data_IF_456165411895
#
_entry.id   IF_456165411895
#
_cell.length_a   1.000
_cell.length_b   1.000
_cell.length_c   1.000
_cell.angle_alpha   90.00
_cell.angle_beta   90.00
_cell.angle_gamma   90.00
#
_symmetry.space_group_name_H-M   'P 1'
#
loop_
_entity.id
_entity.type
_entity.pdbx_description
1 polymer ?
#
# COMPACT_ATOMS: atom_id res chain seq x y z
N UNK A 1 -19.05 13.10 -14.90
CA UNK A 1 -17.57 13.71 -14.39
C UNK A 1 -18.68 14.01 -13.26
N UNK A 2 -17.74 13.84 -12.36
CA UNK A 2 -18.68 14.58 -10.80
C UNK A 2 -18.56 15.80 -10.74
N UNK A 3 -20.00 15.64 -10.53
CA UNK A 3 -20.08 17.92 -10.11
C UNK A 3 -19.11 18.17 -8.79
N UNK A 4 -18.66 19.51 -9.30
CA UNK A 4 -17.50 20.00 -8.10
C UNK A 4 -17.50 20.27 -6.85
N UNK A 5 -19.08 20.55 -6.18
CA UNK A 5 -20.02 20.43 -5.26
C UNK A 5 -19.79 19.18 -4.43
N UNK A 6 -19.91 17.93 -5.38
CA UNK A 6 -19.58 16.69 -4.88
C UNK A 6 -18.39 16.37 -4.62
N UNK A 7 -17.20 16.79 -4.51
CA UNK A 7 -15.72 16.39 -4.78
C UNK A 7 -15.47 16.26 -3.36
N UNK A 8 -14.46 15.33 -2.90
CA UNK A 8 -14.11 15.08 -1.45
C UNK A 8 -13.29 16.51 -1.42
N UNK A 9 -12.81 17.12 -0.24
CA UNK A 9 -11.65 17.61 0.12
C UNK A 9 -10.61 17.17 -0.04
N UNK A 10 -9.30 17.90 -0.39
CA UNK A 10 -8.20 17.47 -0.49
C UNK A 10 -7.14 16.60 0.79
N UNK A 11 -7.95 16.64 2.06
CA UNK A 11 -7.47 16.07 3.13
C UNK A 11 -8.09 14.90 3.56
N UNK A 12 -9.31 14.87 3.05
CA UNK A 12 -10.19 13.41 3.45
C UNK A 12 -9.27 12.40 1.96
N UNK A 13 -9.32 12.90 0.43
CA UNK A 13 -8.32 12.45 0.18
C UNK A 13 -7.05 11.71 0.08
N UNK A 14 -6.14 12.89 0.73
CA UNK A 14 -4.63 12.57 1.70
C UNK A 14 -4.75 11.25 2.27
N UNK A 15 -5.55 11.29 3.31
CA UNK A 15 -5.58 10.53 4.65
C UNK A 15 -5.89 8.75 3.82
N UNK A 16 -6.62 8.68 2.88
CA UNK A 16 -6.92 7.74 1.76
C UNK A 16 -5.89 7.18 1.31
N UNK A 17 -5.18 8.09 0.87
CA UNK A 17 -3.56 7.23 0.63
C UNK A 17 -2.74 7.61 1.38
N UNK A 18 -2.63 8.24 2.41
CA UNK A 18 -1.45 7.98 3.31
C UNK A 18 -2.24 6.21 3.96
N UNK A 19 -3.44 5.84 4.23
CA UNK A 19 -3.75 4.73 4.62
C UNK A 19 -3.13 3.39 3.87
N UNK A 20 -3.35 4.09 2.41
CA UNK A 20 -2.99 2.68 1.23
C UNK A 20 -1.58 2.60 0.93
N UNK A 21 -0.40 3.98 1.90
CA UNK A 21 1.11 4.20 1.49
C UNK A 21 1.17 3.69 3.05
N UNK A 22 0.98 3.39 4.34
CA UNK A 22 1.66 3.08 5.64
C UNK A 22 0.67 1.56 5.67
N UNK A 23 1.53 0.68 5.26
CA UNK A 23 1.40 -0.92 4.99
C UNK A 23 2.61 -1.59 5.21
N UNK A 24 2.65 -2.84 5.77
CA UNK A 24 3.70 -3.73 5.67
C UNK A 24 4.15 -4.14 4.23
N UNK A 25 3.57 -4.44 3.03
CA UNK A 25 4.32 -4.55 2.04
C UNK A 25 5.27 -3.23 1.70
N UNK A 26 4.96 -1.89 1.97
CA UNK A 26 5.72 -0.70 1.63
C UNK A 26 6.60 -1.17 2.50
N UNK A 27 6.92 -1.22 3.91
CA UNK A 27 7.78 -1.65 4.29
C UNK A 27 9.22 -2.52 4.13
N UNK A 28 8.09 -3.86 3.53
CA UNK A 28 9.08 -4.87 2.89
C UNK A 28 9.90 -4.52 1.67
N UNK A 29 9.28 -3.69 0.74
CA UNK A 29 10.15 -3.10 -0.37
C UNK A 29 11.26 -2.10 0.17
N UNK A 30 11.10 -1.92 1.19
CA UNK A 30 12.52 -0.68 2.12
C UNK A 30 13.21 -2.27 2.16
N UNK A 31 13.44 -3.11 2.96
CA UNK A 31 13.81 -4.56 3.38
C UNK A 31 14.44 -4.92 2.29
N UNK A 32 13.84 -5.14 1.21
CA UNK A 32 14.25 -5.94 -0.04
C UNK A 32 15.36 -5.13 -1.04
N UNK A 33 15.25 -3.56 -0.70
CA UNK A 33 16.46 -2.63 -1.34
C UNK A 33 17.57 -2.78 -0.54
N UNK A 34 17.49 -2.90 0.67
CA UNK A 34 18.60 -3.09 1.63
C UNK A 34 19.48 -3.88 1.49
N UNK A 35 18.80 -5.36 1.28
CA UNK A 35 19.58 -6.85 0.85
C UNK A 35 20.99 -6.40 -0.10
N UNK A 36 20.58 -5.36 -1.23
CA UNK A 36 21.44 -5.48 -2.06
C UNK A 36 22.24 -4.14 -1.80
N UNK A 37 22.20 -3.16 -1.41
CA UNK A 37 23.00 -2.30 -0.72
C UNK A 37 22.94 -1.15 0.46
N UNK A 38 24.04 -0.57 0.71
CA UNK A 38 24.30 -0.06 1.98
C UNK A 38 22.89 1.13 2.01
N UNK A 39 22.98 1.22 3.35
CA UNK A 39 21.68 1.84 3.90
C UNK A 39 21.89 3.47 3.25
N UNK A 40 22.92 4.15 3.17
CA UNK A 40 22.74 5.66 2.25
C UNK A 40 22.40 5.70 0.67
N UNK A 41 22.87 4.40 0.43
CA UNK A 41 22.69 3.92 -1.36
C UNK A 41 20.47 3.41 -1.50
N UNK A 42 20.46 2.67 -0.01
CA UNK A 42 19.19 2.44 -0.26
C UNK A 42 18.45 3.40 -0.19
N UNK A 43 18.27 4.53 0.70
CA UNK A 43 18.04 5.63 1.16
C UNK A 43 17.75 6.42 -0.18
N UNK A 44 18.71 6.85 -0.73
CA UNK A 44 19.17 7.58 -1.89
C UNK A 44 18.18 7.34 -2.98
N UNK A 45 18.39 5.78 -3.43
CA UNK A 45 16.98 5.53 -4.14
C UNK A 45 16.06 4.97 -4.11
N UNK A 46 15.38 5.10 -3.08
CA UNK A 46 13.99 5.48 -2.48
C UNK A 46 13.40 6.49 -2.65
N UNK A 47 14.79 7.59 -2.15
CA UNK A 47 14.23 9.12 -2.38
C UNK A 47 13.88 9.50 -3.65
N UNK A 48 14.54 8.88 -4.20
CA UNK A 48 14.66 9.57 -6.26
C UNK A 48 13.74 8.58 -6.77
N UNK A 49 13.11 7.51 -6.29
CA UNK A 49 12.21 6.40 -6.96
C UNK A 49 10.93 7.07 -6.45
N UNK A 50 10.62 7.42 -5.46
CA UNK A 50 9.44 7.96 -4.74
C UNK A 50 9.07 9.76 -5.35
N UNK A 51 9.95 10.19 -5.42
CA UNK A 51 10.06 11.36 -6.26
C UNK A 51 9.89 11.43 -8.23
N UNK A 52 10.15 10.55 -8.60
CA UNK A 52 9.42 10.42 -9.71
C UNK A 52 8.34 9.35 -9.62
N UNK A 53 7.99 8.67 -8.99
CA UNK A 53 6.83 7.86 -9.12
C UNK A 53 5.59 9.13 -8.52
N UNK A 54 6.04 10.12 -7.59
CA UNK A 54 5.10 11.33 -7.43
C UNK A 54 5.00 12.31 -8.21
N UNK A 55 6.14 12.49 -8.89
CA UNK A 55 5.83 13.23 -10.26
C UNK A 55 5.49 13.08 -10.89
N UNK A 56 4.70 11.90 -12.01
CA UNK A 56 4.25 10.90 -12.82
C UNK A 56 2.61 10.62 -12.11
N UNK A 57 2.90 10.72 -11.24
CA UNK A 57 1.41 10.90 -10.35
C UNK A 57 1.01 12.07 -10.23
N UNK A 58 1.60 13.02 -9.45
CA UNK A 58 1.13 14.45 -9.42
C UNK A 58 0.57 14.89 -11.05
N UNK A 59 0.85 14.53 -12.77
CA UNK A 59 0.85 14.49 -13.42
C UNK A 59 -0.55 14.16 -14.03
N UNK A 60 -0.74 12.60 -13.81
CA UNK A 60 -2.00 12.05 -14.26
C UNK A 60 -2.92 12.79 -13.09
N UNK A 61 -2.62 13.10 -12.27
CA UNK A 61 -3.62 13.58 -10.99
C UNK A 61 -4.31 14.74 -11.24
N UNK A 62 -3.60 15.84 -11.52
CA UNK A 62 -4.23 16.83 -12.08
C UNK A 62 -5.21 17.07 -13.49
N UNK A 63 -5.03 16.54 -13.91
CA UNK A 63 -5.87 15.51 -15.41
C UNK A 63 -6.97 15.11 -15.14
N UNK A 64 -6.78 14.16 -14.07
CA UNK A 64 -8.68 13.44 -13.28
C UNK A 64 -9.01 14.15 -12.67
N UNK A 65 -8.42 15.32 -11.74
CA UNK A 65 -8.95 16.06 -10.87
C UNK A 65 -9.66 17.16 -11.92
N UNK A 66 -8.87 17.70 -12.53
CA UNK A 66 -9.78 18.94 -13.78
C UNK A 66 -11.01 18.29 -14.61
N UNK A 67 -11.05 16.89 -15.30
CA UNK A 67 -12.33 16.44 -15.69
C UNK A 67 -12.61 15.72 -14.64
N UNK A 68 -12.44 15.55 -13.70
CA UNK A 68 -13.80 15.00 -12.70
C UNK A 68 -13.92 13.62 -13.08
N UNK A 69 -12.91 12.76 -13.61
CA UNK A 69 -13.27 11.26 -14.16
C UNK A 69 -12.38 10.95 -13.80
N UNK A 70 -12.57 9.43 -13.43
CA UNK A 70 -11.48 8.36 -13.29
C UNK A 70 -10.34 8.18 -14.33
N UNK A 71 -9.24 7.73 -14.10
CA UNK A 71 -8.32 7.62 -14.75
C UNK A 71 -8.17 6.59 -15.97
N UNK A 72 -8.88 5.64 -15.70
CA UNK A 72 -9.46 4.60 -16.98
C UNK A 72 -10.21 5.43 -18.12
N UNK A 73 -11.14 6.32 -17.49
CA UNK A 73 -11.67 7.46 -18.81
C UNK A 73 -11.12 7.70 -19.34
N UNK A 74 -10.02 8.59 -18.30
CA UNK A 74 -9.21 10.24 -18.72
C UNK A 74 -8.76 9.56 -20.11
N UNK A 75 -7.15 8.18 -19.61
CA UNK A 75 -6.16 7.78 -20.08
C UNK A 75 -7.25 7.08 -22.15
N UNK A 76 -8.91 7.11 -22.17
CA UNK A 76 -9.31 6.87 -23.03
C UNK A 76 -9.05 7.85 -24.13
N UNK A 77 -8.71 9.07 -23.92
CA UNK A 77 -7.74 9.89 -24.97
C UNK A 77 -7.03 9.75 -25.79
N UNK A 78 -5.93 9.06 -25.33
CA UNK A 78 -4.56 8.42 -25.76
C UNK A 78 -4.35 7.16 -26.23
N UNK A 79 -5.28 6.36 -25.52
CA UNK A 79 -5.07 4.73 -26.40
C UNK A 79 -6.71 4.60 -27.07
N UNK A 80 -7.54 5.64 -27.06
CA UNK A 80 -9.00 5.21 -27.98
C UNK A 80 -9.86 4.33 -26.40
N UNK A 81 -11.31 4.61 -27.07
CA UNK A 81 -12.09 3.75 -26.72
C UNK A 81 -11.95 2.28 -25.86
N UNK A 82 -11.66 1.44 -27.03
CA UNK A 82 -11.80 0.29 -27.26
C UNK A 82 -10.17 -0.54 -26.42
N UNK A 83 -8.61 0.38 -26.33
CA UNK A 83 -7.43 0.35 -25.83
C UNK A 83 -7.80 0.22 -23.94
N UNK A 84 -8.32 1.65 -24.02
CA UNK A 84 -8.37 2.05 -22.83
C UNK A 84 -9.86 1.06 -21.45
N UNK A 85 -10.46 0.86 -22.36
CA UNK A 85 -11.36 -0.44 -21.43
C UNK A 85 -10.90 -2.03 -21.57
N UNK A 86 -10.04 -2.40 -22.63
CA UNK A 86 -9.62 -3.80 -22.75
C UNK A 86 -8.00 -3.62 -22.16
N UNK A 87 -7.05 -3.15 -22.76
CA UNK A 87 -5.66 -3.34 -21.99
C UNK A 87 -5.18 -2.13 -21.08
N UNK A 88 -6.16 -1.29 -20.82
CA UNK A 88 -6.07 -0.43 -19.27
C UNK A 88 -6.51 -1.09 -18.53
N UNK A 89 -7.65 -1.78 -18.46
CA UNK A 89 -8.47 -2.25 -17.58
C UNK A 89 -7.72 -3.73 -17.12
N UNK A 90 -7.46 -4.51 -18.25
CA UNK A 90 -6.51 -5.68 -18.46
C UNK A 90 -5.78 -5.43 -16.90
N UNK A 91 -4.74 -4.45 -17.45
CA UNK A 91 -3.22 -4.31 -16.56
C UNK A 91 -3.77 -3.85 -15.33
N UNK A 92 -4.55 -2.73 -14.92
CA UNK A 92 -5.18 -2.69 -14.07
C UNK A 92 -5.27 -3.88 -13.00
N UNK A 93 -6.44 -4.45 -13.40
CA UNK A 93 -6.83 -5.67 -12.99
C UNK A 93 -6.30 -6.56 -12.55
N UNK A 94 -5.13 -7.36 -13.17
CA UNK A 94 -4.08 -7.70 -13.00
C UNK A 94 -3.35 -7.26 -11.78
N UNK A 95 -2.75 -6.30 -11.74
CA UNK A 95 -1.94 -5.57 -10.94
C UNK A 95 -2.95 -5.80 -9.79
N UNK A 96 -4.10 -5.30 -9.31
CA UNK A 96 -4.69 -5.44 -8.35
C UNK A 96 -5.03 -6.77 -7.71
N UNK A 97 -5.32 -7.74 -8.61
CA UNK A 97 -5.20 -9.24 -8.31
C UNK A 97 -3.71 -9.66 -7.48
N UNK A 98 -2.45 -9.39 -7.90
CA UNK A 98 -1.50 -9.53 -7.58
C UNK A 98 -1.27 -8.92 -6.03
N UNK A 99 -1.58 -7.56 -6.04
CA UNK A 99 -1.63 -6.87 -4.55
C UNK A 99 -2.85 -7.20 -3.52
N UNK A 100 -3.95 -7.85 -3.80
CA UNK A 100 -5.11 -8.20 -3.21
C UNK A 100 -4.30 -9.76 -2.81
N UNK A 101 -3.49 -9.81 -3.30
CA UNK A 101 -2.97 -11.97 -2.78
C UNK A 101 -1.46 -11.51 -2.12
N UNK A 102 -0.53 -10.58 -2.66
CA UNK A 102 0.37 -10.42 -1.83
C UNK A 102 -0.21 -9.38 -0.23
N UNK A 103 -0.91 -8.79 0.09
CA UNK A 103 -1.82 -8.47 1.08
C UNK A 103 -2.52 -9.77 2.04
N UNK A 104 -3.28 -10.34 1.52
CA UNK A 104 -3.93 -11.26 2.20
C UNK A 104 -2.70 -12.60 2.56
N UNK A 105 -2.29 -12.67 1.59
CA UNK A 105 -0.91 -13.78 2.20
C UNK A 105 0.06 -13.51 3.50
N UNK A 106 0.22 -12.10 3.19
CA UNK A 106 0.88 -11.16 4.25
C UNK A 106 0.14 -11.39 5.66
N UNK A 107 -1.21 -11.00 5.63
CA UNK A 107 -2.88 -11.09 6.73
C UNK A 107 -2.16 -12.27 7.36
N UNK A 108 -2.59 -13.08 6.35
CA UNK A 108 -2.93 -15.22 7.36
C UNK A 108 -1.62 -15.40 7.43
N UNK A 109 -0.20 -15.36 7.37
CA UNK A 109 0.64 -15.64 7.98
C UNK A 109 1.06 -14.87 9.28
N UNK A 110 0.78 -13.41 9.31
CA UNK A 110 0.50 -12.92 10.39
C UNK A 110 -0.09 -13.43 11.68
N UNK A 111 -1.53 -14.20 11.09
CA UNK A 111 -2.00 -14.30 11.96
C UNK A 111 -1.87 -16.04 12.20
N UNK A 112 -1.71 -17.23 11.42
CA UNK A 112 -0.72 -17.98 11.56
C UNK A 112 0.10 -18.04 12.88
N UNK A 113 1.28 -16.99 12.37
CA UNK A 113 2.25 -16.50 13.62
C UNK A 113 1.87 -16.37 14.82
N UNK A 114 0.95 -15.24 15.08
CA UNK A 114 0.50 -15.42 16.27
C UNK A 114 -0.61 -16.45 17.31
N UNK A 115 -0.79 -17.09 15.79
CA UNK A 115 -2.15 -18.65 16.71
C UNK A 115 -0.83 -19.57 17.30
N UNK A 116 -0.12 -19.95 16.21
CA UNK A 116 1.16 -20.55 16.86
C UNK A 116 2.02 -20.14 18.00
N UNK A 117 2.39 -18.74 18.07
CA UNK A 117 3.27 -17.99 19.24
C UNK A 117 2.24 -17.77 20.50
N UNK A 118 1.37 -17.50 20.46
CA UNK A 118 0.84 -17.44 21.70
C UNK A 118 -0.37 -18.18 21.99
N UNK A 119 -0.86 -18.82 21.06
CA UNK A 119 -1.84 -19.94 21.39
C UNK A 119 -1.34 -21.37 21.63
N UNK A 120 -0.48 -21.37 20.85
CA UNK A 120 0.17 -22.59 20.37
C UNK A 120 -0.69 -23.61 19.67
N UNK A 121 -1.40 -23.36 19.20
CA UNK A 121 -2.37 -23.38 17.48
C UNK A 121 -1.88 -23.85 16.33
N UNK A 122 -1.73 -24.70 15.94
CA UNK A 122 -1.31 -24.63 14.45
C UNK A 122 -2.28 -24.56 13.79
N UNK A 123 -2.58 -23.58 13.03
CA UNK A 123 -3.80 -22.84 12.26
C UNK A 123 -2.98 -23.20 10.77
N UNK A 124 -4.34 -23.55 10.07
CA UNK A 124 -3.68 -24.05 8.40
C UNK A 124 -3.63 -22.85 8.01
N UNK A 125 -2.45 -22.52 7.18
CA UNK A 125 -2.66 -21.45 6.02
C UNK A 125 -3.41 -21.08 4.87
N UNK A 126 -3.73 -22.07 4.59
CA UNK A 126 -5.06 -22.21 3.38
C UNK A 126 -6.39 -21.58 4.26
N UNK A 127 -6.36 -21.91 5.03
CA UNK A 127 -7.89 -21.37 5.58
C UNK A 127 -7.43 -19.97 6.21
N UNK A 128 -6.54 -19.80 6.94
CA UNK A 128 -6.18 -18.34 7.09
C UNK A 128 -6.53 -17.45 6.39
N UNK A 129 -5.86 -17.87 5.05
CA UNK A 129 -5.45 -16.94 3.89
C UNK A 129 -7.19 -17.00 3.03
N UNK A 130 -8.04 -17.89 3.00
CA UNK A 130 -9.51 -17.84 3.33
C UNK A 130 -10.38 -17.19 3.64
N UNK A 131 -10.02 -17.24 5.50
CA UNK A 131 -10.97 -16.34 5.87
C UNK A 131 -10.28 -14.81 5.80
N UNK A 132 -9.66 -14.00 5.76
CA UNK A 132 -8.90 -12.89 5.21
C UNK A 132 -9.43 -12.49 4.24
N UNK A 133 -8.80 -13.12 3.27
CA UNK A 133 -9.39 -12.78 1.93
C UNK A 133 -10.82 -13.00 1.54
N UNK A 134 -12.04 -13.73 2.31
CA UNK A 134 -13.29 -13.24 2.53
C UNK A 134 -13.66 -12.12 3.17
N UNK A 135 -12.88 -11.74 4.00
CA UNK A 135 -13.12 -10.82 4.97
C UNK A 135 -12.53 -9.03 3.96
N UNK A 136 -11.63 -9.20 3.61
CA UNK A 136 -11.09 -8.30 2.54
C UNK A 136 -11.98 -7.59 1.61
N UNK A 137 -12.37 -8.95 1.18
CA UNK A 137 -13.71 -9.07 -0.19
C UNK A 137 -14.66 -8.19 0.12
N UNK A 138 -14.91 -8.87 1.71
CA UNK A 138 -16.48 -8.45 2.23
C UNK A 138 -16.08 -6.87 2.41
N UNK A 139 -15.26 -6.07 3.16
CA UNK A 139 -14.97 -5.02 3.42
C UNK A 139 -15.20 -4.05 1.94
N UNK A 140 -14.74 -4.65 1.06
CA UNK A 140 -14.04 -3.93 -0.24
C UNK A 140 -15.83 -3.48 -1.14
N UNK A 141 -16.72 -4.51 -0.96
CA UNK A 141 -18.12 -5.07 -1.44
C UNK A 141 -18.91 -3.61 -0.59
N UNK A 142 -18.63 -3.49 0.64
CA UNK A 142 -19.39 -2.45 1.31
C UNK A 142 -19.16 -0.90 0.82
N UNK A 143 -18.03 -0.69 -0.02
CA UNK A 143 -17.32 0.11 -0.17
C UNK A 143 -16.86 1.47 0.32
N UNK A 144 -16.35 2.84 -0.45
CA UNK A 144 -15.44 3.37 0.47
C UNK A 144 -15.64 4.10 1.67
N UNK A 145 -17.49 4.12 1.85
CA UNK A 145 -17.45 4.33 3.49
C UNK A 145 -16.91 3.56 4.70
N UNK A 146 -16.84 2.30 4.09
CA UNK A 146 -15.99 0.97 4.94
C UNK A 146 -14.59 1.54 5.17
N UNK A 147 -14.18 1.73 4.31
CA UNK A 147 -12.68 1.70 3.89
C UNK A 147 -12.18 2.95 4.67
N UNK A 148 -13.09 4.00 4.55
CA UNK A 148 -12.70 5.61 5.50
C UNK A 148 -12.67 5.35 6.40
N UNK A 149 -13.57 4.30 7.21
CA UNK A 149 -13.92 4.48 9.07
C UNK A 149 -12.69 3.54 9.38
N UNK A 150 -12.43 2.30 8.65
CA UNK A 150 -11.44 1.69 8.87
C UNK A 150 -9.88 2.28 9.20
N UNK A 151 -9.71 2.90 8.23
CA UNK A 151 -8.49 3.87 7.74
C UNK A 151 -8.58 5.07 9.14
N UNK A 152 -9.40 5.35 8.99
CA UNK A 152 -9.20 6.54 10.48
C UNK A 152 -9.21 5.91 11.72
N UNK A 153 -9.03 4.36 11.97
CA UNK A 153 -8.92 3.77 13.20
C UNK A 153 -7.21 2.69 13.07
N UNK A 154 -7.20 2.76 11.62
CA UNK A 154 -5.76 1.47 11.40
C UNK A 154 -4.81 2.49 11.19
N UNK A 155 -5.13 3.74 10.58
CA UNK A 155 -3.54 4.71 10.30
C UNK A 155 -2.88 5.01 11.35
N UNK A 156 -3.48 5.62 12.13
CA UNK A 156 -2.94 6.06 13.95
C UNK A 156 -2.29 4.93 14.19
N UNK A 157 -2.64 3.85 14.25
CA UNK A 157 -2.21 2.59 15.01
C UNK A 157 -1.17 2.30 14.12
N UNK A 158 -1.06 2.33 13.38
CA UNK A 158 0.42 1.47 12.39
C UNK A 158 1.37 3.01 12.47
N UNK A 159 1.18 4.06 12.33
CA UNK A 159 1.70 5.15 12.66
C UNK A 159 2.17 5.00 13.54
N UNK A 160 1.49 5.22 15.36
CA UNK A 160 2.39 4.60 16.23
C UNK A 160 3.36 3.31 16.25
N UNK A 161 2.71 2.79 16.03
CA UNK A 161 3.34 1.32 16.02
C UNK A 161 4.99 1.71 15.10
N UNK A 162 4.43 2.29 14.01
CA UNK A 162 6.10 2.17 13.54
C UNK A 162 6.43 3.16 13.94
N UNK A 163 6.53 4.36 14.27
CA UNK A 163 7.54 5.53 15.15
C UNK A 163 7.82 4.13 16.52
N UNK A 164 7.55 3.59 16.70
CA UNK A 164 7.31 2.86 18.08
C UNK A 164 8.81 1.62 17.55
N UNK A 165 8.73 1.30 16.51
CA UNK A 165 9.39 -0.22 15.92
C UNK A 165 10.58 0.98 15.86
N UNK A 166 10.87 2.07 15.23
CA UNK A 166 12.06 3.33 14.72
C UNK A 166 12.37 3.13 15.98
N UNK A 167 11.86 3.70 17.24
CA UNK A 167 12.84 4.43 18.17
C UNK A 167 13.30 2.68 18.98
N UNK A 168 12.43 2.11 19.37
CA UNK A 168 12.77 0.89 19.50
C UNK A 168 14.14 0.30 19.20
N UNK A 169 14.78 0.21 17.57
CA UNK A 169 15.66 -0.26 17.12
C UNK A 169 16.69 0.68 17.21
N UNK A 170 16.57 1.96 17.41
CA UNK A 170 17.23 3.12 17.58
C UNK A 170 17.80 2.70 19.45
N UNK A 171 17.12 2.68 20.03
CA UNK A 171 17.55 2.19 21.20
C UNK A 171 17.78 1.45 21.70
N UNK A 172 17.99 -0.08 20.94
CA UNK A 172 19.11 -1.02 21.02
C UNK A 172 19.85 -1.07 19.94
N UNK A 173 20.70 0.24 19.38
CA UNK A 173 21.86 0.23 19.54
C UNK A 173 21.69 -0.35 17.81
N UNK A 174 20.32 -0.18 16.81
CA UNK A 174 20.19 -0.66 15.33
C UNK A 174 20.62 0.51 14.57
N UNK A 175 21.82 1.63 15.13
CA UNK A 175 22.04 2.56 14.41
C UNK A 175 23.28 2.03 13.66
N UNK A 176 24.10 1.72 14.59
CA UNK A 176 25.48 1.48 14.78
C UNK A 176 25.74 -0.02 13.12
N UNK A 177 24.48 -0.80 13.69
CA UNK A 177 24.66 -1.92 12.68
C UNK A 177 24.45 -1.77 11.41
N UNK A 178 23.50 -0.73 11.19
CA UNK A 178 22.21 -0.44 9.92
C UNK A 178 23.65 0.77 9.50
N UNK A 179 24.56 1.31 10.18
CA UNK A 179 25.57 2.46 9.98
C UNK A 179 27.28 0.78 9.20
N UNK A 180 26.96 -0.08 9.63
CA UNK A 180 28.04 -0.58 9.26
C UNK A 180 27.58 -1.73 8.37
N UNK A 181 26.99 -1.66 8.08
CA UNK A 181 26.14 -2.58 6.86
C UNK A 181 26.42 -2.48 5.52
N UNK A 182 27.56 -3.45 5.56
CA UNK A 182 28.05 -3.64 3.82
C UNK A 182 27.46 -4.96 3.32
N UNK A 183 27.10 -4.81 2.26
CA UNK A 183 25.93 -5.21 1.40
C UNK A 183 27.39 -7.04 0.41
N UNK A 184 27.21 -7.94 0.62
CA UNK A 184 28.13 -8.90 0.07
C UNK A 184 28.11 -8.91 -1.42
#
# INVERSE_FOLDING_TARGET
SVPADQRKPWPSIAFIWAGSVICIPALMVGSLISLGMNFKQSALCMVIGYVLVVFYMCLMGIQSSDLGLPATVAISRAYGKRGSSFLVSLVIAVCMIGWFAAQTSLCAGSFCNIMSGYFNVNFPMWLSVIIWGCLMFITSVYGVKLIEFLNKVSVPALFIMLIWGVISCLMRGAAATVAAYDPP
#
